data_IF_420309307107
#
_entry.id   IF_420309307107
#
_cell.length_a   1.000
_cell.length_b   1.000
_cell.length_c   1.000
_cell.angle_alpha   90.00
_cell.angle_beta   90.00
_cell.angle_gamma   90.00
#
_symmetry.space_group_name_H-M   'P 1'
#
loop_
_entity.id
_entity.type
_entity.pdbx_description
1 polymer ?
#
# COMPACT_ATOMS: atom_id res chain seq x y z
N UNK A 1 10.37 7.21 16.74
CA UNK A 1 9.23 8.00 17.21
C UNK A 1 8.12 8.27 16.45
N UNK A 2 8.21 8.37 15.23
CA UNK A 2 6.43 8.22 14.46
C UNK A 2 6.10 7.48 14.48
N UNK A 3 6.54 5.68 14.50
CA UNK A 3 5.72 4.70 14.28
C UNK A 3 5.03 4.27 15.59
N UNK A 4 6.30 4.23 16.90
CA UNK A 4 5.54 4.55 18.15
C UNK A 4 4.47 5.23 18.31
N UNK A 5 4.34 6.66 18.11
CA UNK A 5 3.12 7.49 18.48
C UNK A 5 1.80 7.00 17.69
N UNK A 6 2.10 6.73 16.25
CA UNK A 6 0.99 6.02 15.72
C UNK A 6 0.11 4.59 16.29
N UNK A 7 1.27 3.97 17.04
CA UNK A 7 0.97 2.55 17.69
C UNK A 7 -0.16 3.00 18.94
N UNK A 8 1.18 3.71 19.70
CA UNK A 8 0.00 4.46 20.58
C UNK A 8 -1.28 5.03 20.41
N UNK A 9 -1.58 6.21 19.57
CA UNK A 9 -3.03 6.17 19.21
C UNK A 9 -3.80 5.33 18.59
N UNK A 10 -3.83 4.45 17.44
CA UNK A 10 -4.13 3.37 17.58
C UNK A 10 -5.13 2.45 18.97
N UNK A 11 -3.97 2.15 19.27
CA UNK A 11 -4.00 1.40 20.50
C UNK A 11 -5.28 2.32 21.78
N UNK A 12 -4.88 3.45 21.89
CA UNK A 12 -6.00 4.31 22.73
C UNK A 12 -7.37 4.19 22.09
N UNK A 13 -7.46 4.67 20.97
CA UNK A 13 -8.52 4.56 20.09
C UNK A 13 -8.90 3.20 20.26
N UNK A 14 -8.79 1.90 20.11
CA UNK A 14 -9.16 0.10 20.10
C UNK A 14 -9.22 0.61 21.30
N UNK A 15 -8.95 0.81 22.76
CA UNK A 15 -9.69 0.51 23.81
C UNK A 15 -10.60 1.37 24.12
N UNK A 16 -10.38 3.00 23.57
CA UNK A 16 -11.62 3.92 23.70
C UNK A 16 -12.86 2.83 23.14
N UNK A 17 -13.27 2.33 21.89
CA UNK A 17 -13.95 2.03 21.02
C UNK A 17 -14.33 0.87 21.92
N UNK A 18 -13.70 -0.50 22.36
CA UNK A 18 -14.27 -1.38 23.21
C UNK A 18 -15.11 -1.36 24.38
N UNK A 19 -14.32 -0.15 24.97
CA UNK A 19 -14.97 0.28 26.39
C UNK A 19 -16.09 0.82 26.57
N UNK A 20 -16.54 1.61 24.69
CA UNK A 20 -17.63 2.34 25.00
C UNK A 20 -18.77 1.74 24.49
N UNK A 21 -18.62 0.69 23.31
CA UNK A 21 -19.42 -0.48 22.37
C UNK A 21 -18.76 -2.07 22.46
N UNK A 22 -20.52 -2.26 22.39
CA UNK A 22 -19.63 -4.18 22.63
C UNK A 22 -19.35 -4.55 21.33
N UNK A 23 -18.63 -5.51 21.18
CA UNK A 23 -18.48 -6.36 20.11
C UNK A 23 -19.32 -6.43 19.36
N UNK A 24 -20.36 -6.97 19.57
CA UNK A 24 -21.46 -7.33 18.95
C UNK A 24 -21.93 -5.99 18.32
N UNK A 25 -22.03 -4.76 18.66
CA UNK A 25 -22.50 -3.75 17.89
C UNK A 25 -21.68 -3.19 17.01
N UNK A 26 -20.35 -3.30 17.04
CA UNK A 26 -19.25 -2.89 16.28
C UNK A 26 -18.89 -3.86 15.71
N UNK A 27 -19.62 -5.09 15.65
CA UNK A 27 -19.74 -6.05 14.07
C UNK A 27 -20.61 -5.95 13.26
N UNK A 28 -22.04 -5.39 13.72
CA UNK A 28 -22.60 -4.69 12.79
C UNK A 28 -23.38 -3.51 12.74
N UNK A 29 -22.06 -2.79 13.11
CA UNK A 29 -22.14 -1.25 12.26
C UNK A 29 -21.26 -1.21 11.38
N UNK A 30 -20.11 -2.13 11.68
CA UNK A 30 -19.34 -1.95 10.47
C UNK A 30 -18.30 -0.83 10.14
N UNK A 31 -18.31 -0.40 9.35
CA UNK A 31 -18.10 1.07 8.89
C UNK A 31 -18.16 2.12 9.72
N UNK A 32 -19.42 2.03 9.86
CA UNK A 32 -20.20 3.00 10.77
C UNK A 32 -20.11 3.33 12.01
N UNK A 33 -19.00 2.64 12.57
CA UNK A 33 -18.91 2.33 13.93
C UNK A 33 -18.23 3.80 14.67
N UNK A 34 -17.39 4.33 13.51
CA UNK A 34 -16.22 5.62 14.11
C UNK A 34 -17.44 7.20 14.14
N UNK A 35 -18.43 6.72 13.05
CA UNK A 35 -19.20 7.70 13.21
C UNK A 35 -20.35 7.80 14.22
N UNK A 36 -21.13 6.37 14.72
CA UNK A 36 -21.61 6.32 15.46
C UNK A 36 -21.55 6.34 16.78
N UNK A 37 -20.38 6.50 17.26
CA UNK A 37 -19.15 6.30 18.89
C UNK A 37 -19.62 8.05 18.40
N UNK A 38 -18.89 8.80 16.91
CA UNK A 38 -18.84 9.91 17.54
C UNK A 38 -19.76 10.91 18.18
N UNK A 39 -21.00 10.34 17.71
CA UNK A 39 -22.68 10.90 17.38
C UNK A 39 -22.63 10.84 19.13
N UNK A 40 -22.86 9.25 19.39
CA UNK A 40 -23.31 9.37 21.13
C UNK A 40 -21.95 9.95 21.93
N UNK A 41 -21.05 10.14 21.58
CA UNK A 41 -20.02 10.73 22.48
C UNK A 41 -19.70 12.10 22.60
N UNK A 42 -20.38 12.75 21.35
CA UNK A 42 -20.06 14.29 21.06
C UNK A 42 -21.22 14.97 20.48
N UNK A 43 -22.42 14.45 20.24
CA UNK A 43 -23.58 14.21 19.63
C UNK A 43 -23.67 14.88 18.43
N UNK A 44 -24.69 15.18 18.14
CA UNK A 44 -24.61 15.84 16.50
C UNK A 44 -23.72 16.38 15.73
N UNK A 45 -23.48 17.31 16.49
CA UNK A 45 -22.44 18.52 16.31
C UNK A 45 -20.86 17.66 15.74
N UNK A 46 -20.32 16.90 16.75
CA UNK A 46 -19.21 16.17 17.54
C UNK A 46 -19.31 14.89 16.08
N UNK A 47 -20.30 14.36 15.78
CA UNK A 47 -20.22 13.49 14.96
C UNK A 47 -20.01 14.01 13.10
N UNK A 48 -20.37 15.24 13.04
CA UNK A 48 -20.28 16.31 11.45
C UNK A 48 -18.63 16.43 11.73
N UNK A 49 -18.76 17.27 13.06
CA UNK A 49 -16.85 17.51 12.72
C UNK A 49 -15.98 16.76 12.53
N UNK A 50 -16.18 14.98 13.22
CA UNK A 50 -15.77 13.84 12.97
C UNK A 50 -15.71 13.56 11.42
N UNK A 51 -16.56 13.58 10.42
CA UNK A 51 -17.27 13.67 9.16
C UNK A 51 -16.06 14.47 8.58
N UNK A 52 -16.18 15.79 8.65
CA UNK A 52 -15.36 16.69 7.95
C UNK A 52 -13.81 16.95 8.15
N UNK A 53 -13.40 16.38 9.62
CA UNK A 53 -11.92 15.90 9.82
C UNK A 53 -11.18 14.70 8.44
N UNK A 54 -12.32 14.05 8.91
CA UNK A 54 -12.21 12.87 7.83
C UNK A 54 -11.94 12.41 6.65
N UNK A 55 -12.68 13.93 5.99
CA UNK A 55 -12.64 13.94 4.57
C UNK A 55 -11.25 14.84 4.30
N UNK A 56 -11.30 15.37 5.26
CA UNK A 56 -9.58 16.74 4.96
C UNK A 56 -8.81 15.43 5.22
N UNK A 57 -8.75 14.32 6.29
CA UNK A 57 -7.50 13.74 6.15
C UNK A 57 -7.69 12.48 4.64
N UNK A 58 -8.35 11.83 4.22
CA UNK A 58 -9.00 11.43 3.02
C UNK A 58 -8.25 11.90 1.83
N UNK A 59 -8.41 13.91 1.52
CA UNK A 59 -8.38 14.18 0.61
C UNK A 59 -6.50 14.42 0.69
N UNK A 60 -5.84 14.60 2.12
CA UNK A 60 -4.02 15.21 1.78
C UNK A 60 -3.80 13.54 1.74
N UNK A 61 -4.20 12.59 2.08
CA UNK A 61 -3.89 11.28 1.41
C UNK A 61 -3.89 10.90 -0.04
N UNK A 62 -4.93 11.28 -0.44
CA UNK A 62 -4.47 10.76 -1.76
C UNK A 62 -4.29 11.93 -2.87
N UNK A 63 -4.19 13.30 -2.15
CA UNK A 63 -2.91 13.93 -2.65
C UNK A 63 -1.69 13.63 -2.46
N UNK A 64 -0.88 13.16 -1.45
CA UNK A 64 0.23 12.38 -1.48
C UNK A 64 0.59 11.60 -2.05
N UNK A 65 -0.55 10.72 -2.58
CA UNK A 65 -0.53 9.36 -3.32
C UNK A 65 -0.31 9.85 -4.88
N UNK A 66 -1.10 10.59 -5.01
CA UNK A 66 -1.29 11.37 -6.44
C UNK A 66 0.00 11.74 -7.06
N UNK A 67 0.98 12.49 -5.93
CA UNK A 67 2.24 12.60 -6.00
C UNK A 67 3.40 11.70 -6.32
N UNK A 68 3.30 10.75 -5.87
CA UNK A 68 3.99 10.00 -5.09
C UNK A 68 4.16 8.41 -6.51
N UNK A 69 2.91 8.06 -6.88
CA UNK A 69 2.75 6.45 -7.73
C UNK A 69 2.65 6.78 -9.04
N UNK A 70 2.41 8.29 -9.50
CA UNK A 70 2.79 8.47 -11.17
C UNK A 70 4.20 8.48 -11.50
N UNK A 71 5.54 8.87 -9.90
CA UNK A 71 6.71 8.82 -10.38
C UNK A 71 7.26 8.07 -10.41
N UNK A 72 6.61 6.69 -9.49
CA UNK A 72 6.90 5.27 -9.58
C UNK A 72 6.62 4.70 -11.41
N UNK A 73 5.42 4.72 -11.54
CA UNK A 73 4.91 4.14 -12.99
C UNK A 73 5.68 5.20 -14.22
N UNK A 74 6.47 6.05 -14.11
CA UNK A 74 7.35 7.24 -15.08
C UNK A 74 8.64 6.75 -14.60
N UNK A 75 9.18 6.13 -13.82
CA UNK A 75 10.64 5.98 -13.06
C UNK A 75 10.75 4.05 -14.25
N UNK A 76 9.90 3.06 -13.72
CA UNK A 76 9.80 1.99 -14.50
C UNK A 76 9.65 2.42 -16.18
N UNK A 77 8.52 3.12 -16.56
CA UNK A 77 8.58 3.54 -17.99
C UNK A 77 10.03 3.80 -18.94
N UNK A 78 10.87 4.97 -17.71
CA UNK A 78 11.84 5.62 -17.74
C UNK A 78 13.40 4.08 -18.57
N UNK A 79 13.14 3.29 -17.76
CA UNK A 79 14.09 2.12 -17.77
C UNK A 79 13.47 1.03 -18.49
N UNK A 80 12.39 1.36 -19.62
CA UNK A 80 11.76 0.40 -20.38
C UNK A 80 11.40 -1.10 -20.14
N UNK A 81 11.23 -1.00 -18.62
CA UNK A 81 10.61 -1.98 -17.78
C UNK A 81 9.06 -2.40 -18.06
N UNK A 82 7.91 -1.61 -18.75
CA UNK A 82 6.69 -1.53 -18.64
C UNK A 82 6.07 -1.44 -20.55
N UNK A 83 4.94 -1.78 -20.89
CA UNK A 83 4.63 -1.34 -22.02
C UNK A 83 4.37 0.21 -21.93
N UNK A 84 4.69 0.39 -23.24
CA UNK A 84 3.87 2.27 -23.66
C UNK A 84 5.28 2.86 -23.21
N UNK A 85 6.28 2.48 -22.36
CA UNK A 85 7.57 3.13 -22.03
C UNK A 85 7.42 4.69 -22.76
N UNK A 86 7.47 4.94 -23.72
CA UNK A 86 7.47 6.48 -24.54
C UNK A 86 6.75 7.20 -24.14
N UNK A 87 5.35 6.63 -23.93
CA UNK A 87 4.23 7.44 -23.39
C UNK A 87 3.97 7.68 -22.20
N UNK A 88 3.98 6.80 -20.95
CA UNK A 88 4.50 7.04 -19.86
C UNK A 88 5.41 7.67 -19.68
N UNK A 89 6.51 7.51 -20.20
CA UNK A 89 7.88 8.85 -19.70
C UNK A 89 7.72 10.24 -20.01
N UNK A 90 6.71 10.20 -20.42
CA UNK A 90 6.30 12.20 -20.82
C UNK A 90 6.17 12.97 -19.85
N UNK A 91 7.16 14.06 -20.01
CA UNK A 91 6.50 14.75 -19.02
C UNK A 91 6.46 15.96 -19.49
N UNK A 92 5.57 16.89 -18.86
CA UNK A 92 5.02 18.20 -19.34
C UNK A 92 5.81 18.85 -19.28
N UNK A 93 6.43 20.29 -20.54
CA UNK A 93 7.64 20.95 -20.61
C UNK A 93 7.71 22.10 -19.51
N UNK A 94 6.52 22.42 -19.79
CA UNK A 94 6.91 23.44 -18.11
C UNK A 94 6.93 23.01 -16.46
N UNK A 95 6.09 21.92 -16.13
CA UNK A 95 6.11 21.86 -14.44
C UNK A 95 6.66 19.85 -14.51
N UNK A 96 7.09 19.42 -15.66
CA UNK A 96 8.38 18.27 -15.68
C UNK A 96 7.37 17.31 -14.58
N UNK A 97 5.78 17.33 -14.83
CA UNK A 97 4.60 16.48 -14.41
C UNK A 97 4.38 15.19 -15.34
N UNK A 98 4.88 13.85 -14.80
CA UNK A 98 4.28 12.91 -15.35
C UNK A 98 2.53 12.97 -15.85
N UNK A 99 2.25 13.71 -16.60
CA UNK A 99 0.89 13.77 -16.12
C UNK A 99 0.31 12.30 -17.27
N UNK A 100 0.90 11.52 -17.97
CA UNK A 100 0.29 10.21 -19.06
C UNK A 100 0.26 9.55 -18.02
N UNK A 101 1.32 9.36 -16.91
CA UNK A 101 1.49 8.14 -15.91
C UNK A 101 0.49 8.47 -14.81
N UNK A 102 0.21 9.58 -14.07
CA UNK A 102 -1.02 10.08 -13.48
C UNK A 102 -2.72 9.66 -14.44
N UNK A 103 -2.98 10.01 -15.50
CA UNK A 103 -4.30 9.89 -16.22
C UNK A 103 -3.79 8.30 -16.32
N UNK A 104 -2.93 7.11 -16.48
CA UNK A 104 -3.24 5.79 -16.59
C UNK A 104 -3.68 5.76 -15.33
N UNK A 105 -2.67 5.46 -13.94
CA UNK A 105 -3.05 5.58 -12.30
C UNK A 105 -4.39 5.12 -12.11
N UNK A 106 -4.97 6.89 -13.03
CA UNK A 106 -6.16 7.35 -12.44
C UNK A 106 -7.48 6.06 -13.44
N UNK A 107 -6.93 6.22 -14.50
CA UNK A 107 -7.76 4.96 -14.89
C UNK A 107 -7.58 3.67 -14.74
N UNK A 108 -6.61 3.45 -14.36
CA UNK A 108 -6.45 1.82 -13.97
C UNK A 108 -7.30 1.71 -12.38
N UNK A 109 -7.27 2.88 -11.73
CA UNK A 109 -7.44 2.73 -10.15
C UNK A 109 -9.13 3.25 -10.50
N UNK A 110 -10.03 3.60 -11.44
CA UNK A 110 -11.40 3.90 -12.23
C UNK A 110 -12.14 2.00 -12.18
N UNK A 111 -10.88 1.58 -12.59
CA UNK A 111 -11.42 0.14 -13.72
C UNK A 111 -11.77 -0.52 -12.97
N UNK A 112 -10.50 -0.91 -11.67
CA UNK A 112 -10.13 -1.56 -10.44
C UNK A 112 -11.72 -0.99 -9.24
N UNK A 113 -12.14 -0.05 -8.96
CA UNK A 113 -13.07 0.00 -8.67
C UNK A 113 -14.39 -0.06 -8.87
N UNK A 114 -14.48 -0.13 -10.26
CA UNK A 114 -15.53 -0.31 -11.01
C UNK A 114 -16.15 -1.97 -10.83
N UNK A 115 -15.03 -3.19 -10.72
CA UNK A 115 -15.15 -4.18 -11.24
C UNK A 115 -15.09 -4.98 -9.68
N UNK A 116 -14.46 -4.06 -8.83
CA UNK A 116 -14.31 -5.14 -7.70
C UNK A 116 -14.11 -4.30 -6.13
N UNK A 117 -14.65 -4.52 -4.95
CA UNK A 117 -15.53 -3.93 -3.78
C UNK A 117 -14.10 -3.36 -2.89
N UNK A 118 -14.18 -2.35 -2.06
CA UNK A 118 -12.94 -1.69 -1.86
C UNK A 118 -12.74 -2.40 -0.55
N UNK A 119 -13.37 -3.20 -0.26
CA UNK A 119 -12.54 -4.18 0.90
C UNK A 119 -11.99 -5.15 0.21
N UNK A 120 -12.05 -6.10 -0.86
CA UNK A 120 -11.09 -7.11 -1.44
C UNK A 120 -10.16 -6.07 -2.18
N UNK A 121 -10.16 -4.90 -2.55
CA UNK A 121 -8.76 -4.13 -2.76
C UNK A 121 -8.11 -3.54 -1.83
N UNK A 122 -8.75 -3.46 -0.56
CA UNK A 122 -7.51 -2.76 0.74
C UNK A 122 -7.04 -4.27 0.66
N UNK A 123 -7.31 -5.04 1.06
CA UNK A 123 -6.75 -6.52 1.41
C UNK A 123 -5.90 -6.96 0.11
N UNK A 124 -5.71 -7.03 -0.74
CA UNK A 124 -5.15 -7.25 -2.09
C UNK A 124 -4.17 -6.01 -1.73
N UNK A 125 -4.27 -4.44 -1.21
CA UNK A 125 -2.82 -4.34 -1.10
C UNK A 125 -2.39 -4.57 -0.08
N UNK A 126 -2.73 -4.75 0.82
CA UNK A 126 -2.24 -5.49 2.33
C UNK A 126 -1.40 -6.58 2.35
N UNK A 127 -1.97 -7.64 1.07
CA UNK A 127 -1.29 -8.69 0.80
C UNK A 127 -0.26 -8.33 0.13
N UNK A 128 0.30 -7.60 -1.16
CA UNK A 128 0.86 -7.18 -1.67
C UNK A 128 1.83 -6.29 -0.68
N UNK A 129 1.68 -5.39 -0.52
CA UNK A 129 2.54 -4.83 0.69
C UNK A 129 3.53 -5.46 1.53
N UNK A 130 2.95 -6.48 2.34
CA UNK A 130 3.37 -7.52 2.58
C UNK A 130 4.30 -8.43 2.34
N UNK A 131 4.02 -8.81 1.41
CA UNK A 131 4.88 -9.53 -0.10
C UNK A 131 6.36 -9.21 0.31
N UNK A 132 6.09 -7.65 -0.46
CA UNK A 132 7.07 -7.07 -0.69
C UNK A 132 8.13 -6.61 0.70
N UNK A 133 7.76 -6.83 2.19
CA UNK A 133 8.41 -6.05 2.98
C UNK A 133 8.74 -7.02 3.42
N UNK A 134 8.69 -8.78 3.29
CA UNK A 134 9.00 -9.60 3.38
C UNK A 134 10.61 -9.72 2.99
N UNK A 135 10.20 -9.77 1.22
CA UNK A 135 11.66 -9.73 0.81
C UNK A 135 12.54 -8.66 1.20
N UNK A 136 12.04 -7.57 1.72
CA UNK A 136 13.20 -6.06 2.39
C UNK A 136 13.66 -6.72 3.48
N UNK A 137 13.36 -7.35 3.95
CA UNK A 137 13.59 -7.87 4.96
C UNK A 137 14.88 -9.14 4.66
N UNK A 138 14.21 -10.17 4.34
CA UNK A 138 15.17 -10.83 3.56
C UNK A 138 16.75 -10.06 2.99
N UNK A 139 16.51 -8.93 2.56
CA UNK A 139 17.35 -8.17 1.61
C UNK A 139 18.42 -7.66 2.62
N UNK A 140 18.21 -7.50 4.07
CA UNK A 140 18.89 -7.00 4.79
C UNK A 140 20.20 -8.30 5.24
N UNK A 141 19.33 -9.51 5.22
CA UNK A 141 20.35 -10.38 5.85
C UNK A 141 21.43 -10.66 4.46
N UNK A 142 20.96 -10.82 3.05
CA UNK A 142 22.21 -10.49 2.07
C UNK A 142 22.92 -9.20 1.91
N UNK A 143 22.54 -8.02 2.20
CA UNK A 143 23.32 -7.20 2.26
C UNK A 143 24.46 -7.03 3.45
N UNK A 144 23.74 -8.08 3.95
CA UNK A 144 25.00 -7.92 5.59
C UNK A 144 26.26 -8.98 4.86
N UNK A 145 25.67 -9.88 4.43
CA UNK A 145 26.80 -10.52 3.95
C UNK A 145 27.89 -10.20 2.75
N UNK A 146 27.05 -9.58 1.56
CA UNK A 146 27.82 -9.36 0.40
C UNK A 146 28.32 -7.54 0.85
N UNK A 147 27.77 -7.03 1.43
CA UNK A 147 28.56 -5.27 1.76
C UNK A 147 28.89 -4.99 2.89
N UNK A 148 30.26 -4.96 3.00
CA UNK A 148 31.73 -4.74 3.94
C UNK A 148 31.68 -3.25 4.48
N UNK A 149 30.98 -2.46 3.71
CA UNK A 149 31.18 -0.48 3.68
C UNK A 149 30.63 -0.38 4.96
N UNK A 150 31.24 0.69 5.57
CA UNK A 150 30.97 1.36 7.05
C UNK A 150 29.33 1.58 6.92
N UNK A 151 28.02 1.04 7.84
CA UNK A 151 27.05 1.53 7.83
C UNK A 151 26.96 2.85 8.88
N UNK A 152 26.18 3.82 8.44
CA UNK A 152 26.07 4.68 9.14
C UNK A 152 24.86 4.27 10.37
N UNK A 153 24.29 3.42 9.82
CA UNK A 153 22.98 3.01 10.89
C UNK A 153 23.10 1.43 11.21
N UNK A 154 23.04 0.77 12.16
CA UNK A 154 23.05 -0.56 12.82
C UNK A 154 21.77 -0.53 12.85
N UNK A 155 20.77 -1.95 12.15
CA UNK A 155 19.80 -2.45 13.32
C UNK A 155 20.17 -2.85 14.69
N UNK A 156 19.13 -2.06 15.65
CA UNK A 156 19.91 -2.87 17.22
C UNK A 156 19.09 -4.22 17.18
N UNK A 157 19.43 -4.87 18.05
CA UNK A 157 19.04 -5.73 18.61
C UNK A 157 19.47 -7.24 17.19
N UNK A 158 19.81 -7.35 15.79
CA UNK A 158 20.24 -7.90 15.06
C UNK A 158 20.60 -9.71 15.37
N UNK A 159 20.35 -10.43 14.98
CA UNK A 159 19.28 -10.80 13.74
C UNK A 159 17.76 -10.66 14.53
N UNK A 160 17.62 -10.55 15.72
CA UNK A 160 15.68 -10.87 15.91
C UNK A 160 14.62 -9.92 15.35
N UNK A 161 15.01 -8.48 15.39
CA UNK A 161 14.05 -7.81 14.93
C UNK A 161 13.75 -7.68 13.43
N UNK A 162 14.64 -8.18 12.43
CA UNK A 162 14.27 -8.86 11.34
C UNK A 162 13.93 -9.94 11.45
N UNK A 163 14.00 -10.89 12.03
CA UNK A 163 13.35 -12.18 11.95
C UNK A 163 11.73 -11.94 12.79
N UNK A 164 11.77 -11.63 13.85
CA UNK A 164 10.56 -11.31 14.54
C UNK A 164 9.59 -10.24 13.17
N UNK A 165 9.83 -9.18 12.64
CA UNK A 165 9.29 -8.68 11.69
C UNK A 165 8.80 -9.52 10.41
N UNK A 166 9.88 -10.69 9.94
CA UNK A 166 9.41 -11.79 8.65
C UNK A 166 8.43 -12.79 9.46
N UNK A 167 8.20 -12.90 10.63
CA UNK A 167 7.46 -13.98 11.19
C UNK A 167 6.01 -13.09 11.27
N UNK A 168 6.06 -12.28 11.66
CA UNK A 168 4.59 -11.25 11.23
C UNK A 168 4.38 -10.82 10.11
N UNK A 169 4.93 -10.78 9.02
CA UNK A 169 4.72 -10.29 7.88
C UNK A 169 3.92 -11.71 7.02
N UNK A 170 4.62 -12.84 7.81
CA UNK A 170 4.16 -14.30 7.52
C UNK A 170 2.96 -14.76 7.84
N UNK A 171 3.00 -14.14 9.06
CA UNK A 171 1.74 -14.08 10.05
C UNK A 171 0.12 -13.54 9.39
N UNK A 172 0.44 -12.30 8.95
CA UNK A 172 -0.71 -11.56 7.84
C UNK A 172 -0.74 -11.98 6.42
N UNK A 173 0.35 -12.53 6.44
CA UNK A 173 0.03 -13.28 4.60
C UNK A 173 -0.79 -13.97 4.70
N UNK A 174 -0.29 -15.43 5.70
CA UNK A 174 -1.33 -16.56 6.06
C UNK A 174 -2.73 -16.16 6.52
N UNK A 175 -3.03 -14.99 6.93
CA UNK A 175 -4.06 -14.65 7.59
C UNK A 175 -5.07 -14.14 6.30
N UNK A 176 -4.53 -13.52 5.62
CA UNK A 176 -4.98 -13.28 4.05
C UNK A 176 -5.02 -14.10 3.41
N UNK A 177 -4.45 -15.24 3.18
CA UNK A 177 -4.46 -16.36 2.39
C UNK A 177 -5.99 -17.09 3.08
N UNK A 178 -6.53 -17.26 4.10
CA UNK A 178 -7.43 -17.95 4.93
C UNK A 178 -8.67 -17.06 4.55
N UNK A 179 -8.94 -16.09 4.54
CA UNK A 179 -9.82 -14.92 4.50
C UNK A 179 -10.28 -14.40 3.25
N UNK A 180 -9.14 -13.97 2.71
CA UNK A 180 -9.64 -13.49 0.90
C UNK A 180 -9.06 -14.25 0.05
N UNK A 181 -9.16 -15.32 -0.05
CA UNK A 181 -8.32 -16.24 -1.28
C UNK A 181 -8.71 -15.94 -2.60
N UNK A 182 -9.50 -15.62 -2.74
CA UNK A 182 -10.37 -14.89 -4.29
C UNK A 182 -8.85 -13.54 -4.42
N UNK A 183 -8.85 -12.35 -3.65
CA UNK A 183 -8.10 -11.71 -3.45
C UNK A 183 -6.33 -12.03 -3.80
N UNK A 184 -6.02 -13.47 -2.96
CA UNK A 184 -4.78 -14.12 -3.32
C UNK A 184 -4.67 -14.46 -4.52
N UNK A 185 -5.58 -15.22 -5.22
CA UNK A 185 -5.50 -15.40 -6.29
C UNK A 185 -5.75 -14.92 -7.52
N UNK A 186 -6.19 -13.58 -7.10
CA UNK A 186 -5.74 -12.08 -8.13
C UNK A 186 -4.59 -11.86 -8.58
N UNK A 187 -3.73 -11.56 -7.37
CA UNK A 187 -2.49 -11.08 -7.10
C UNK A 187 -2.03 -12.08 -7.76
N UNK A 188 -1.87 -13.52 -7.86
CA UNK A 188 -1.01 -14.38 -7.73
C UNK A 188 -1.38 -14.25 -9.97
N UNK A 189 -2.55 -13.92 -10.64
CA UNK A 189 -2.71 -13.78 -11.57
C UNK A 189 -2.00 -12.73 -12.17
N UNK A 190 -2.06 -11.47 -11.35
CA UNK A 190 -1.05 -10.34 -11.80
C UNK A 190 -0.07 -10.71 -11.73
N UNK A 191 0.59 -11.03 -11.42
CA UNK A 191 2.10 -11.60 -11.33
C UNK A 191 2.34 -12.58 -12.51
N UNK A 192 1.77 -13.77 -12.52
CA UNK A 192 1.96 -14.82 -13.64
C UNK A 192 1.56 -14.23 -15.14
N UNK A 193 0.99 -13.37 -15.04
CA UNK A 193 0.69 -12.28 -16.50
C UNK A 193 1.94 -11.27 -16.24
N UNK A 194 2.27 -10.73 -15.36
CA UNK A 194 3.25 -9.39 -15.10
C UNK A 194 4.28 -10.18 -15.62
N UNK A 195 5.37 -11.03 -15.31
CA UNK A 195 6.17 -12.04 -15.47
C UNK A 195 6.51 -11.85 -17.51
N UNK A 196 5.44 -12.73 -17.93
CA UNK A 196 5.85 -12.62 -19.35
C UNK A 196 5.78 -11.37 -20.25
N UNK A 197 5.08 -10.60 -19.39
CA UNK A 197 5.07 -9.22 -19.95
C UNK A 197 5.97 -8.41 -20.09
N UNK A 198 6.74 -8.32 -18.72
CA UNK A 198 8.12 -7.68 -18.56
C UNK A 198 9.38 -8.93 -19.49
N UNK A 199 9.38 -9.95 -19.71
CA UNK A 199 10.21 -10.31 -20.28
C UNK A 199 10.13 -9.80 -22.10
N UNK A 200 8.74 -10.11 -22.73
CA UNK A 200 8.23 -9.44 -24.02
C UNK A 200 9.28 -8.04 -23.83
N UNK A 201 8.83 -7.50 -22.93
CA UNK A 201 9.09 -5.83 -23.12
C UNK A 201 10.27 -5.59 -23.36
N UNK A 202 11.28 -6.24 -22.56
CA UNK A 202 12.96 -6.37 -22.41
C UNK A 202 13.47 -6.89 -23.57
N UNK A 203 13.20 -7.72 -23.82
CA UNK A 203 13.08 -8.40 -25.26
C UNK A 203 13.23 -7.57 -26.22
N UNK A 204 12.15 -7.04 -26.12
CA UNK A 204 11.57 -5.85 -27.53
C UNK A 204 12.74 -4.32 -27.72
N UNK A 205 13.43 -4.30 -26.65
CA UNK A 205 13.89 -3.52 -26.22
C UNK A 205 15.44 -3.61 -26.44
N UNK A 206 15.95 -4.32 -25.96
CA UNK A 206 17.09 -5.68 -26.67
C UNK A 206 17.22 -5.47 -28.23
N UNK A 207 16.07 -6.21 -28.77
CA UNK A 207 16.35 -6.06 -30.46
C UNK A 207 16.23 -4.67 -31.06
N UNK A 208 15.56 -3.50 -30.42
CA UNK A 208 15.55 -2.83 -31.16
C UNK A 208 16.78 -1.32 -30.76
N UNK A 209 17.69 -1.76 -29.58
CA UNK A 209 19.32 -1.54 -29.46
C UNK A 209 20.15 -2.14 -30.50
N UNK A 210 20.08 -3.23 -30.48
CA UNK A 210 21.11 -3.93 -31.71
C UNK A 210 20.87 -3.78 -32.97
#
# INVERSE_FOLDING_TARGET
>A
LGISAVLLIYTLITIGVLRFLPVQTIHRLGENTTGYLAVNAFGTIGGKLLSIGIIISMMGTINGKMLTFPRIVYAMAKRRDIPFSRALSYLTPKGKSPVVATLFIILLATIMMLFFDPDHLSDLCVFTVYCFYILAFFGIFILRKTNEAPRPFSTPLYPWIPIIAIAGGIFVLISEIINDPAGVMLFAGVVVIGLPVFWIVKKLDQSAND
#
